data_IF_405522770477
#
_entry.id   IF_405522770477
#
_cell.length_a   1.000
_cell.length_b   1.000
_cell.length_c   1.000
_cell.angle_alpha   90.00
_cell.angle_beta   90.00
_cell.angle_gamma   90.00
#
_symmetry.space_group_name_H-M   'P 1'
#
loop_
_entity.id
_entity.type
_entity.pdbx_description
1 polymer ?
#
# COMPACT_ATOMS: atom_id res chain seq x y z
N UNK A 1 18.50 15.60 -16.76
CA UNK A 1 18.02 16.34 -15.98
C UNK A 1 19.08 16.78 -14.76
N UNK A 2 19.49 17.62 -14.24
CA UNK A 2 20.14 18.39 -13.86
C UNK A 2 19.85 18.25 -12.35
N UNK A 3 20.54 17.61 -10.96
CA UNK A 3 19.46 17.67 -9.78
C UNK A 3 18.75 18.93 -8.94
N UNK A 4 19.48 20.21 -9.13
CA UNK A 4 19.49 21.30 -8.64
C UNK A 4 17.93 21.75 -9.68
N UNK A 5 17.84 21.15 -10.87
CA UNK A 5 16.72 21.52 -11.98
C UNK A 5 15.78 20.17 -11.37
N UNK A 6 15.73 19.34 -10.92
CA UNK A 6 14.66 18.57 -10.90
C UNK A 6 13.99 18.76 -9.23
N UNK A 7 14.61 19.35 -8.71
CA UNK A 7 14.50 19.66 -7.04
C UNK A 7 14.06 21.21 -7.34
N UNK A 8 14.20 22.19 -8.14
CA UNK A 8 13.28 23.08 -8.49
C UNK A 8 11.72 22.67 -9.09
N UNK A 9 11.58 21.50 -9.77
CA UNK A 9 10.42 21.64 -10.58
C UNK A 9 9.64 20.84 -9.54
N UNK A 10 10.27 20.10 -8.55
CA UNK A 10 9.41 19.17 -7.71
C UNK A 10 8.94 20.32 -6.25
N UNK A 11 9.76 21.30 -6.36
CA UNK A 11 9.51 22.57 -5.06
C UNK A 11 10.25 21.78 -3.68
N UNK A 12 11.03 21.01 -3.82
CA UNK A 12 12.56 20.37 -2.76
C UNK A 12 13.75 20.78 -2.93
N UNK A 13 13.88 20.96 -2.05
CA UNK A 13 15.53 21.37 -1.76
C UNK A 13 16.32 20.02 -2.72
N UNK A 14 17.62 20.42 -2.93
CA UNK A 14 18.10 19.48 -3.66
C UNK A 14 19.18 18.14 -2.97
N UNK A 15 18.74 18.59 -1.59
CA UNK A 15 19.16 17.27 -0.72
C UNK A 15 17.78 16.28 0.14
N UNK A 16 16.87 16.86 -0.36
CA UNK A 16 15.47 16.18 0.12
C UNK A 16 16.02 14.64 -0.01
N UNK A 17 14.83 13.89 1.23
CA UNK A 17 15.33 12.26 1.31
C UNK A 17 14.33 11.64 0.63
N UNK A 18 14.73 10.51 0.10
CA UNK A 18 13.78 9.81 -0.63
C UNK A 18 12.29 9.93 -0.78
N UNK A 19 11.88 10.11 0.43
CA UNK A 19 10.13 10.16 1.15
C UNK A 19 9.74 11.58 0.54
N UNK A 20 10.17 12.46 1.01
CA UNK A 20 10.36 14.39 0.53
C UNK A 20 9.69 14.20 -0.51
N UNK A 21 11.07 13.20 -1.68
CA UNK A 21 10.90 13.78 -3.26
C UNK A 21 9.69 13.07 -3.52
N UNK A 22 8.97 11.10 -3.23
CA UNK A 22 8.32 10.96 -3.34
C UNK A 22 6.88 11.60 -3.56
N UNK A 23 6.52 12.09 -1.71
CA UNK A 23 5.89 13.34 -1.68
C UNK A 23 5.69 13.89 -2.04
N UNK A 24 6.45 14.78 -2.60
CA UNK A 24 6.23 16.59 -3.91
C UNK A 24 5.79 15.78 -5.43
N UNK A 25 6.64 14.87 -5.30
CA UNK A 25 6.47 14.10 -6.49
C UNK A 25 4.85 13.79 -7.10
N UNK A 26 4.09 13.25 -5.81
CA UNK A 26 2.82 12.67 -5.72
C UNK A 26 1.97 13.42 -5.79
N UNK A 27 1.79 14.77 -5.16
CA UNK A 27 1.92 16.26 -5.24
C UNK A 27 1.84 16.82 -6.62
N UNK A 28 2.59 16.72 -7.17
CA UNK A 28 2.58 17.71 -8.84
C UNK A 28 1.94 16.93 -9.94
N UNK A 29 2.07 15.34 -9.76
CA UNK A 29 1.74 14.34 -10.11
C UNK A 29 0.10 15.34 -10.64
N UNK A 30 -0.61 14.89 -9.34
CA UNK A 30 -2.00 15.08 -9.24
C UNK A 30 -2.16 17.12 -9.98
N UNK A 31 -1.55 18.05 -9.51
CA UNK A 31 -1.47 18.85 -10.37
C UNK A 31 -1.17 19.03 -12.06
N UNK A 32 -0.59 18.03 -12.51
CA UNK A 32 -0.30 18.08 -13.85
C UNK A 32 -1.78 17.84 -14.71
N UNK A 33 -2.83 17.41 -13.94
CA UNK A 33 -3.89 17.02 -14.93
C UNK A 33 -3.96 16.13 -16.17
N UNK A 34 -2.77 15.10 -16.01
CA UNK A 34 -3.47 14.72 -17.22
C UNK A 34 -2.28 15.05 -18.24
N UNK A 35 -1.71 15.98 -18.36
CA UNK A 35 -0.75 16.46 -19.27
C UNK A 35 0.68 15.09 -19.69
N UNK A 36 0.96 15.04 -20.57
CA UNK A 36 1.57 13.45 -20.79
C UNK A 36 3.31 14.03 -20.77
N UNK A 37 3.02 15.30 -20.90
CA UNK A 37 4.88 15.78 -21.08
C UNK A 37 4.96 16.45 -19.44
N UNK A 38 4.28 16.91 -19.00
CA UNK A 38 4.75 17.36 -17.79
C UNK A 38 4.28 16.18 -16.85
N UNK A 39 4.03 15.29 -16.80
CA UNK A 39 3.97 13.95 -16.44
C UNK A 39 5.60 13.45 -16.57
N UNK A 40 6.01 13.21 -17.85
CA UNK A 40 7.40 13.01 -18.27
C UNK A 40 8.40 13.71 -17.46
N UNK A 41 7.99 15.09 -17.71
CA UNK A 41 9.29 16.03 -17.30
C UNK A 41 9.10 15.69 -15.19
N UNK A 42 8.24 15.37 -14.34
CA UNK A 42 7.90 15.46 -13.26
C UNK A 42 8.52 14.09 -12.91
N UNK A 43 8.39 12.88 -13.80
CA UNK A 43 9.06 11.58 -13.24
C UNK A 43 10.11 11.70 -13.72
N UNK A 44 11.01 12.32 -14.34
CA UNK A 44 12.72 12.38 -15.06
C UNK A 44 12.98 13.17 -13.67
N UNK A 45 12.17 14.02 -12.97
CA UNK A 45 12.88 14.88 -11.85
C UNK A 45 12.75 14.21 -10.69
N UNK A 46 11.83 13.25 -10.24
CA UNK A 46 12.09 12.60 -9.21
C UNK A 46 13.29 11.59 -9.54
N UNK A 47 13.33 10.91 -10.45
CA UNK A 47 14.60 9.37 -11.04
C UNK A 47 15.54 10.48 -11.04
N UNK A 48 16.63 11.30 -11.48
CA UNK A 48 17.48 12.47 -11.54
C UNK A 48 17.58 12.80 -9.95
N UNK A 49 16.86 12.84 -9.27
CA UNK A 49 17.02 13.05 -8.10
C UNK A 49 17.15 11.84 -6.32
N UNK A 50 16.49 11.01 -7.59
CA UNK A 50 17.04 9.84 -6.64
C UNK A 50 17.98 9.01 -6.99
N UNK A 51 18.28 9.20 -8.30
CA UNK A 51 19.88 8.79 -8.66
C UNK A 51 21.11 9.79 -8.13
N UNK A 52 20.65 11.00 -7.47
CA UNK A 52 21.67 11.75 -6.93
C UNK A 52 21.62 11.73 -5.62
N UNK A 53 20.87 11.10 -5.06
CA UNK A 53 20.66 10.79 -3.50
C UNK A 53 21.74 9.90 -3.32
N UNK A 54 22.71 10.10 -2.58
CA UNK A 54 23.82 9.02 -2.22
C UNK A 54 23.35 8.10 -1.07
N UNK A 55 23.28 7.03 -1.81
CA UNK A 55 22.91 5.30 -1.19
C UNK A 55 23.12 5.59 0.97
N UNK A 56 21.89 5.84 1.15
CA UNK A 56 22.24 6.03 2.58
C UNK A 56 20.99 4.14 2.42
N UNK A 57 22.31 3.08 3.00
CA UNK A 57 21.83 1.94 3.60
C UNK A 57 20.16 2.21 4.40
N UNK A 58 18.95 1.41 4.17
CA UNK A 58 17.87 1.67 4.72
C UNK A 58 18.29 2.08 6.02
N UNK A 59 17.66 3.03 7.04
CA UNK A 59 17.83 2.80 8.27
C UNK A 59 17.33 1.48 8.67
N UNK A 60 18.13 1.03 9.31
CA UNK A 60 17.42 -0.36 9.89
C UNK A 60 16.46 0.30 10.83
N UNK A 61 15.17 -0.50 11.42
CA UNK A 61 14.14 -0.30 12.43
C UNK A 61 14.43 0.72 13.16
N UNK A 62 14.62 1.95 13.06
CA UNK A 62 14.57 3.25 14.49
C UNK A 62 13.41 2.47 15.41
N UNK A 63 14.98 1.63 16.66
CA UNK A 63 14.04 1.25 18.18
C UNK A 63 13.20 2.68 17.77
N UNK A 64 12.06 2.36 18.51
CA UNK A 64 11.05 3.23 18.78
C UNK A 64 11.28 3.42 20.02
N UNK A 65 11.02 5.05 20.76
CA UNK A 65 12.04 5.60 21.59
C UNK A 65 10.74 4.94 22.78
N UNK A 66 10.68 3.73 23.85
CA UNK A 66 10.71 3.32 24.90
C UNK A 66 9.85 4.16 25.48
N UNK A 67 8.49 4.17 25.33
CA UNK A 67 7.81 4.81 26.19
C UNK A 67 7.79 4.51 27.61
N UNK A 68 9.25 5.06 28.79
CA UNK A 68 9.04 5.28 29.60
C UNK A 68 8.15 5.18 30.72
N UNK A 69 7.50 4.08 31.14
CA UNK A 69 5.61 4.40 32.07
C UNK A 69 6.02 6.01 33.17
N UNK A 70 5.40 6.91 32.84
CA UNK A 70 5.51 7.93 33.69
C UNK A 70 5.16 7.52 35.18
N UNK A 71 5.87 7.42 36.06
CA UNK A 71 5.92 6.76 37.18
C UNK A 71 5.22 8.37 37.96
N UNK A 72 3.93 8.36 38.62
CA UNK A 72 3.50 10.05 39.56
C UNK A 72 4.61 10.12 40.40
N UNK A 73 5.01 11.52 39.99
CA UNK A 73 5.85 12.47 41.14
C UNK A 73 5.02 12.66 41.88
N UNK A 74 5.26 11.74 43.15
CA UNK A 74 5.49 12.56 44.40
C UNK A 74 5.77 14.03 44.97
N UNK A 75 4.81 15.27 45.00
CA UNK A 75 5.11 16.28 45.64
C UNK A 75 5.86 16.35 46.73
N UNK A 76 6.94 17.25 46.99
CA UNK A 76 7.75 17.08 48.01
C UNK A 76 7.55 18.56 48.44
N UNK A 77 7.48 18.99 49.74
CA UNK A 77 6.90 20.41 49.89
C UNK A 77 8.28 21.32 49.67
N UNK A 78 8.18 22.68 49.25
CA UNK A 78 8.77 23.73 48.98
C UNK A 78 9.31 23.94 50.73
N UNK A 79 10.68 24.43 50.76
CA UNK A 79 11.44 24.50 51.36
C UNK A 79 11.66 26.48 51.46
N UNK A 80 11.92 27.66 52.14
CA UNK A 80 12.00 28.61 52.06
C UNK A 80 13.55 29.03 51.77
N UNK A 81 13.61 29.88 50.53
CA UNK A 81 14.88 30.68 50.27
C UNK A 81 15.84 31.35 51.40
N UNK A 82 17.01 30.69 52.18
CA UNK A 82 17.88 31.72 52.84
C UNK A 82 19.01 32.48 52.18
N UNK A 83 18.90 33.72 52.64
CA UNK A 83 19.48 34.75 52.31
C UNK A 83 20.94 34.62 52.34
N UNK A 84 22.26 34.03 51.88
CA UNK A 84 23.44 34.31 52.32
C UNK A 84 24.24 35.03 51.17
N UNK A 85 25.28 35.77 51.58
CA UNK A 85 25.88 37.08 50.88
C UNK A 85 27.69 36.59 49.72
N UNK A 86 27.62 37.60 49.25
CA UNK A 86 28.73 37.60 48.70
C UNK A 86 30.48 37.63 48.83
N UNK A 87 30.64 36.83 48.29
CA UNK A 87 32.32 36.33 48.67
C UNK A 87 33.19 36.32 47.71
N UNK A 88 33.93 36.97 47.06
CA UNK A 88 34.88 36.33 45.97
C UNK A 88 35.73 35.23 46.61
N UNK A 89 36.34 34.54 45.85
CA UNK A 89 37.44 33.64 45.65
C UNK A 89 38.24 33.34 44.16
N UNK A 90 39.12 33.25 43.38
CA UNK A 90 39.40 32.46 42.03
C UNK A 90 39.85 31.04 42.22
N UNK A 91 39.46 29.82 40.88
CA UNK A 91 40.13 29.16 40.79
C UNK A 91 39.51 27.55 40.76
N UNK A 92 40.20 27.18 39.45
CA UNK A 92 40.12 25.73 39.45
C UNK A 92 38.87 24.98 38.16
N UNK A 93 39.06 24.84 37.50
CA UNK A 93 38.20 24.16 36.22
C UNK A 93 37.05 23.25 36.20
N UNK A 94 35.89 23.64 35.96
CA UNK A 94 34.97 22.76 35.80
C UNK A 94 35.42 22.01 34.83
N UNK A 95 34.89 20.49 34.71
CA UNK A 95 35.32 19.44 34.37
C UNK A 95 33.59 19.69 33.05
N UNK A 96 34.65 19.21 31.91
CA UNK A 96 33.20 19.11 30.55
C UNK A 96 32.93 17.68 30.60
N UNK A 97 31.57 17.43 30.14
CA UNK A 97 31.37 16.02 29.76
C UNK A 97 31.67 15.55 28.56
N UNK A 98 32.30 14.09 28.55
CA UNK A 98 33.00 13.89 27.47
C UNK A 98 32.24 13.25 26.42
N UNK A 99 32.68 13.98 25.33
CA UNK A 99 32.48 13.72 23.95
C UNK A 99 32.69 12.15 23.76
N UNK A 100 31.61 11.20 22.95
CA UNK A 100 31.82 10.66 22.24
C UNK A 100 33.11 9.87 21.79
N UNK A 101 34.08 9.37 21.76
CA UNK A 101 35.18 9.10 20.50
C UNK A 101 34.78 8.56 19.40
N UNK A 102 34.99 8.96 18.00
CA UNK A 102 34.91 8.49 16.74
C UNK A 102 35.89 7.54 16.78
N UNK A 103 35.18 5.93 15.99
CA UNK A 103 36.37 4.69 16.09
C UNK A 103 36.96 4.80 14.89
N UNK A 104 38.26 4.59 14.76
CA UNK A 104 39.41 4.60 13.92
C UNK A 104 38.66 3.44 12.54
N UNK A 105 38.70 3.46 11.53
CA UNK A 105 38.40 3.04 10.18
C UNK A 105 39.50 1.98 10.23
N UNK A 106 39.13 1.11 9.63
CA UNK A 106 40.28 0.52 9.19
C UNK A 106 40.84 0.50 7.72
N UNK A 107 42.09 0.82 7.28
CA UNK A 107 42.08 0.76 5.29
C UNK A 107 42.01 -0.34 5.07
N UNK A 108 41.21 -0.55 4.18
CA UNK A 108 41.87 -1.73 3.60
C UNK A 108 42.78 -1.73 1.79
N UNK A 109 43.72 -1.77 2.66
CA UNK A 109 44.47 -2.36 1.10
C UNK A 109 44.15 -3.06 0.19
N UNK A 110 44.21 -2.34 -1.11
CA UNK A 110 44.05 -3.44 -2.42
C UNK A 110 44.85 -4.61 -2.43
N UNK A 111 44.44 -5.86 -2.09
CA UNK A 111 45.10 -6.92 -2.54
C UNK A 111 44.33 -7.73 -3.56
N UNK A 112 45.01 -7.88 -4.80
CA UNK A 112 44.97 -8.42 -5.91
C UNK A 112 44.91 -9.78 -5.65
N UNK A 113 43.19 -10.06 -5.88
CA UNK A 113 43.00 -11.46 -6.19
C UNK A 113 43.32 -12.22 -7.26
N UNK A 114 43.94 -13.67 -7.21
CA UNK A 114 44.34 -14.69 -8.59
C UNK A 114 43.28 -15.14 -8.94
N UNK A 115 43.09 -15.16 -10.17
CA UNK A 115 42.45 -15.89 -11.36
C UNK A 115 41.94 -17.24 -10.54
N UNK A 116 40.65 -17.47 -10.82
CA UNK A 116 39.99 -19.00 -10.36
C UNK A 116 40.62 -19.77 -11.13
N UNK A 117 40.51 -21.34 -10.52
CA UNK A 117 40.90 -22.29 -10.87
C UNK A 117 39.53 -22.66 -12.02
N UNK A 118 40.06 -23.51 -13.33
CA UNK A 118 39.25 -23.98 -14.11
C UNK A 118 38.44 -25.20 -13.38
N UNK A 119 37.30 -25.24 -13.44
CA UNK A 119 35.80 -25.82 -13.12
C UNK A 119 36.45 -27.35 -13.80
N UNK A 120 36.59 -28.22 -13.38
CA UNK A 120 37.05 -29.90 -13.43
C UNK A 120 35.74 -30.43 -13.28
N UNK A 121 34.88 -30.61 -14.32
CA UNK A 121 33.43 -31.12 -14.01
C UNK A 121 33.66 -32.67 -13.62
N UNK A 122 33.07 -32.89 -12.12
CA UNK A 122 33.35 -34.32 -12.02
C UNK A 122 32.29 -34.97 -13.11
N UNK A 123 32.77 -36.32 -13.41
CA UNK A 123 31.96 -37.19 -14.34
C UNK A 123 30.44 -37.25 -13.32
N UNK A 124 29.51 -37.39 -14.18
CA UNK A 124 28.43 -37.64 -12.99
C UNK A 124 27.53 -39.15 -12.89
N UNK A 125 27.97 -39.22 -11.65
CA UNK A 125 26.85 -40.82 -11.40
C UNK A 125 25.80 -41.49 -12.10
N UNK A 126 25.78 -42.41 -12.60
CA UNK A 126 24.52 -43.08 -13.67
C UNK A 126 23.13 -42.83 -12.63
N UNK A 127 23.29 -43.01 -11.43
CA UNK A 127 22.39 -43.25 -10.48
C UNK A 127 21.67 -41.66 -10.31
N UNK A 128 22.18 -40.41 -10.19
CA UNK A 128 21.27 -39.22 -10.46
C UNK A 128 21.27 -38.75 -11.68
N UNK A 129 21.04 -39.80 -12.83
CA UNK A 129 20.19 -38.93 -14.07
C UNK A 129 19.16 -39.81 -14.15
N UNK A 130 18.73 -41.41 -13.31
CA UNK A 130 17.87 -42.25 -12.95
C UNK A 130 16.59 -41.37 -12.01
N UNK A 131 17.38 -40.56 -11.34
CA UNK A 131 16.82 -40.26 -9.95
C UNK A 131 15.91 -38.60 -10.46
N UNK A 132 16.42 -37.65 -11.49
CA UNK A 132 16.01 -36.98 -11.67
C UNK A 132 15.01 -36.98 -12.78
N UNK A 133 15.10 -38.03 -13.10
CA UNK A 133 13.91 -38.36 -14.56
C UNK A 133 12.77 -38.98 -13.60
N UNK A 134 12.36 -39.30 -12.20
CA UNK A 134 11.19 -40.16 -11.85
C UNK A 134 10.75 -38.38 -10.81
N UNK A 135 12.28 -37.89 -10.34
CA UNK A 135 11.41 -36.66 -9.45
C UNK A 135 10.77 -35.94 -10.28
N UNK A 136 11.21 -35.43 -12.03
CA UNK A 136 10.37 -34.56 -12.73
C UNK A 136 9.08 -34.90 -12.94
N UNK A 137 9.05 -36.46 -13.24
CA UNK A 137 7.20 -37.07 -13.31
C UNK A 137 6.01 -36.65 -12.45
N UNK A 138 7.03 -37.01 -11.22
CA UNK A 138 6.07 -36.81 -9.71
C UNK A 138 5.93 -35.24 -9.78
N UNK A 139 6.96 -34.59 -10.20
CA UNK A 139 6.29 -33.12 -9.87
C UNK A 139 5.62 -32.52 -11.20
N UNK A 140 6.00 -33.04 -12.40
CA UNK A 140 5.07 -32.39 -13.82
C UNK A 140 3.25 -32.97 -13.19
N UNK A 141 3.40 -34.39 -12.32
CA UNK A 141 1.91 -35.00 -12.05
C UNK A 141 1.22 -34.33 -11.05
N UNK A 142 1.97 -33.72 -9.69
CA UNK A 142 1.63 -32.58 -9.19
C UNK A 142 0.97 -30.92 -9.57
N UNK A 143 1.97 -30.32 -10.58
CA UNK A 143 1.54 -29.53 -10.90
C UNK A 143 0.08 -29.79 -11.82
N UNK A 144 0.47 -30.75 -12.96
CA UNK A 144 -1.19 -31.06 -13.88
C UNK A 144 -2.29 -31.52 -12.82
N UNK A 145 -1.76 -32.20 -11.48
CA UNK A 145 -3.38 -32.27 -10.88
C UNK A 145 -3.78 -30.80 -9.77
N UNK A 146 -2.64 -29.76 -9.89
CA UNK A 146 -3.34 -28.66 -9.32
C UNK A 146 -3.75 -27.50 -10.44
N UNK A 147 -2.84 -27.69 -11.55
CA UNK A 147 -3.83 -26.84 -12.69
C UNK A 147 -5.35 -27.82 -13.51
N UNK A 148 -5.45 -28.83 -13.09
CA UNK A 148 -6.99 -29.50 -12.90
C UNK A 148 -7.37 -29.02 -12.00
N UNK A 149 -7.16 -28.75 -10.80
CA UNK A 149 -8.20 -28.76 -10.14
C UNK A 149 -8.36 -27.49 -10.09
N UNK A 150 -7.56 -26.49 -10.53
CA UNK A 150 -7.67 -24.86 -10.49
C UNK A 150 -8.86 -24.20 -11.81
N UNK A 151 -8.63 -25.58 -13.01
CA UNK A 151 -9.40 -25.30 -14.07
C UNK A 151 -11.05 -26.07 -13.37
N UNK A 152 -11.24 -26.90 -13.03
CA UNK A 152 -12.27 -27.69 -12.52
C UNK A 152 -12.74 -26.94 -11.21
N UNK A 153 -12.29 -25.96 -10.13
CA UNK A 153 -12.89 -25.27 -9.36
C UNK A 153 -13.57 -23.76 -10.08
N UNK A 154 -12.82 -23.19 -11.06
CA UNK A 154 -13.39 -22.02 -12.19
C UNK A 154 -14.74 -22.72 -13.13
N UNK A 155 -14.86 -23.91 -13.07
CA UNK A 155 -15.84 -24.62 -13.99
C UNK A 155 -16.88 -24.66 -13.09
N UNK A 156 -16.94 -25.58 -11.83
CA UNK A 156 -18.05 -25.57 -11.08
C UNK A 156 -18.47 -24.15 -10.49
N UNK A 157 -18.20 -23.15 -10.61
CA UNK A 157 -18.79 -21.51 -9.98
C UNK A 157 -19.55 -21.38 -11.16
N UNK A 158 -19.08 -21.46 -12.87
CA UNK A 158 -19.49 -21.30 -13.93
C UNK A 158 -21.32 -21.79 -14.07
N UNK A 159 -20.91 -23.97 -13.39
CA UNK A 159 -22.12 -24.50 -13.32
C UNK A 159 -23.91 -23.88 -12.48
N UNK A 160 -23.20 -23.14 -11.76
CA UNK A 160 -24.11 -22.91 -10.56
C UNK A 160 -24.98 -21.42 -11.44
N UNK A 161 -24.23 -20.88 -11.79
CA UNK A 161 -24.77 -19.64 -12.47
C UNK A 161 -25.55 -20.08 -13.99
N UNK A 162 -25.29 -20.58 -14.59
CA UNK A 162 -26.02 -21.61 -15.85
C UNK A 162 -27.11 -22.33 -14.86
N UNK A 163 -27.74 -22.56 -13.69
CA UNK A 163 -28.77 -22.74 -13.09
C UNK A 163 -29.51 -21.79 -12.79
N UNK A 164 -28.91 -20.81 -12.20
CA UNK A 164 -29.76 -19.78 -11.62
C UNK A 164 -30.30 -18.48 -12.24
N UNK A 165 -29.88 -18.65 -14.02
CA UNK A 165 -30.15 -17.72 -15.01
C UNK A 165 -31.66 -18.52 -15.54
N UNK A 166 -32.01 -19.76 -15.07
CA UNK A 166 -33.33 -19.98 -15.56
C UNK A 166 -34.94 -19.66 -15.03
N UNK A 167 -35.18 -18.84 -14.07
CA UNK A 167 -35.85 -18.28 -13.33
C UNK A 167 -36.54 -16.35 -12.97
N UNK A 168 -34.95 -16.27 -13.16
CA UNK A 168 -35.23 -14.43 -14.05
C UNK A 168 -35.91 -14.07 -15.25
N UNK A 169 -37.34 -14.01 -15.23
CA UNK A 169 -38.16 -14.05 -16.07
C UNK A 169 -37.65 -12.36 -16.27
N UNK A 170 -37.20 -11.78 -17.47
CA UNK A 170 -37.01 -10.36 -17.36
C UNK A 170 -38.09 -9.17 -17.01
N UNK A 171 -38.53 -8.93 -15.49
CA UNK A 171 -39.29 -7.88 -15.75
C UNK A 171 -38.86 -6.51 -16.84
N UNK A 172 -40.01 -6.27 -17.14
CA UNK A 172 -39.44 -5.23 -18.21
C UNK A 172 -39.51 -3.96 -17.64
N UNK A 173 -38.00 -3.46 -17.86
CA UNK A 173 -37.82 -1.79 -17.50
C UNK A 173 -39.66 -1.28 -17.23
N UNK A 174 -39.72 -0.26 -15.91
CA UNK A 174 -40.77 0.36 -15.94
C UNK A 174 -40.40 1.38 -16.53
N UNK A 175 -40.75 2.49 -17.73
CA UNK A 175 -40.06 3.38 -17.74
C UNK A 175 -40.57 4.22 -16.52
N UNK A 176 -39.83 5.35 -16.13
CA UNK A 176 -40.38 6.35 -15.56
C UNK A 176 -41.83 6.71 -15.95
N UNK A 177 -42.82 7.16 -15.62
CA UNK A 177 -43.86 7.95 -15.96
C UNK A 177 -43.51 9.41 -16.08
N UNK A 178 -43.68 9.67 -17.25
CA UNK A 178 -43.22 11.45 -18.11
C UNK A 178 -44.54 12.04 -16.76
N UNK A 179 -44.40 13.16 -15.49
CA UNK A 179 -45.22 14.19 -15.37
C UNK A 179 -44.46 15.05 -15.88
N UNK A 180 -45.39 15.50 -16.92
CA UNK A 180 -44.98 16.94 -17.55
C UNK A 180 -45.52 18.42 -16.60
N UNK A 181 -44.08 18.81 -15.94
CA UNK A 181 -44.17 20.15 -15.50
C UNK A 181 -43.30 20.82 -15.89
N UNK A 182 -42.94 21.60 -17.39
CA UNK A 182 -42.49 22.84 -17.65
C UNK A 182 -41.77 23.28 -16.39
N UNK A 183 -40.27 23.23 -17.10
CA UNK A 183 -39.48 24.39 -16.95
C UNK A 183 -39.97 25.85 -16.65
N UNK A 184 -38.62 26.36 -15.70
CA UNK A 184 -37.86 27.39 -16.65
C UNK A 184 -36.27 26.75 -15.39
N UNK A 185 -34.93 27.08 -16.49
CA UNK A 185 -33.69 27.41 -16.68
C UNK A 185 -32.76 26.81 -15.80
N UNK A 186 -32.13 25.74 -16.91
CA UNK A 186 -31.18 24.99 -17.22
C UNK A 186 -29.93 25.83 -16.93
N UNK A 187 -29.41 25.81 -15.44
CA UNK A 187 -28.02 26.06 -14.88
C UNK A 187 -27.65 24.23 -14.84
N UNK A 188 -25.94 23.97 -15.45
CA UNK A 188 -25.70 22.95 -15.21
C UNK A 188 -25.25 22.85 -13.28
N UNK A 189 -26.39 22.59 -12.76
CA UNK A 189 -25.96 22.32 -11.52
C UNK A 189 -25.73 20.44 -11.69
N UNK A 190 -23.90 20.76 -11.80
CA UNK A 190 -23.42 19.56 -11.28
C UNK A 190 -23.20 19.00 -10.27
N UNK A 191 -24.93 18.30 -9.60
CA UNK A 191 -24.81 17.58 -8.50
C UNK A 191 -23.72 16.63 -9.20
N UNK A 192 -23.15 16.25 -7.79
CA UNK A 192 -22.05 15.10 -7.55
C UNK A 192 -22.79 14.47 -7.76
N UNK A 193 -22.87 12.82 -8.86
CA UNK A 193 -23.33 12.11 -8.99
C UNK A 193 -22.97 11.11 -7.18
N UNK A 194 -23.95 10.96 -6.43
CA UNK A 194 -23.89 10.38 -5.48
C UNK A 194 -23.74 9.06 -6.24
N UNK A 195 -22.80 8.17 -5.61
CA UNK A 195 -22.42 6.99 -5.77
C UNK A 195 -23.78 6.40 -5.28
N UNK A 196 -24.73 5.57 -5.74
CA UNK A 196 -25.90 4.68 -5.07
C UNK A 196 -25.41 3.68 -4.64
N UNK A 197 -26.00 3.58 -3.25
CA UNK A 197 -25.85 2.17 -2.24
C UNK A 197 -26.06 1.07 -3.07
N UNK A 198 -24.96 0.39 -3.02
CA UNK A 198 -25.75 -1.10 -3.76
C UNK A 198 -25.33 -2.22 -2.27
N UNK A 199 -25.80 -3.76 -2.97
CA UNK A 199 -25.31 -5.09 -2.33
C UNK A 199 -24.61 -5.89 -3.12
N UNK A 200 -23.77 -6.39 -2.21
CA UNK A 200 -22.47 -7.58 -2.79
C UNK A 200 -22.41 -8.74 -2.09
N UNK A 201 -23.05 -10.00 -2.07
CA UNK A 201 -23.14 -10.85 -2.17
C UNK A 201 -23.89 -11.40 -0.16
N UNK A 202 -24.88 -10.44 -0.46
CA UNK A 202 -25.60 -9.73 0.51
C UNK A 202 -24.71 -8.83 1.68
N UNK A 203 -23.76 -8.25 1.46
CA UNK A 203 -23.20 -7.01 2.39
C UNK A 203 -23.92 -5.57 1.70
N UNK A 204 -24.37 -4.50 2.34
CA UNK A 204 -24.56 -3.51 1.77
C UNK A 204 -23.03 -2.59 1.60
N UNK A 205 -23.29 -1.92 0.69
CA UNK A 205 -22.15 -0.98 0.45
C UNK A 205 -22.48 0.40 0.18
N UNK A 206 -22.09 1.21 0.87
CA UNK A 206 -22.40 3.04 1.21
C UNK A 206 -21.03 3.53 0.64
N UNK A 207 -21.11 3.97 -0.36
CA UNK A 207 -19.65 4.94 -0.97
C UNK A 207 -19.65 5.95 -0.05
N UNK A 208 -18.30 6.23 0.79
CA UNK A 208 -18.37 7.27 1.52
C UNK A 208 -17.80 8.73 0.60
N UNK A 209 -15.76 8.65 0.57
CA UNK A 209 -14.99 9.07 0.03
C UNK A 209 -13.98 8.61 -0.62
N UNK A 210 -13.31 8.88 -1.69
CA UNK A 210 -11.90 8.37 -2.17
C UNK A 210 -12.62 6.90 -2.56
N UNK A 211 -11.50 6.34 -1.99
CA UNK A 211 -11.66 4.79 -1.91
C UNK A 211 -11.62 4.08 -0.18
N UNK A 212 -13.15 4.42 0.14
CA UNK A 212 -12.78 4.57 1.68
C UNK A 212 -14.85 3.92 1.27
N UNK A 213 -14.91 3.17 1.69
CA UNK A 213 -16.56 2.08 2.25
C UNK A 213 -17.30 1.84 3.13
N UNK A 214 -18.15 1.96 3.32
CA UNK A 214 -19.48 1.67 4.17
C UNK A 214 -19.41 0.25 4.10
N UNK A 215 -19.08 -0.93 4.62
CA UNK A 215 -19.48 -2.10 4.54
C UNK A 215 -20.32 -3.41 5.83
N UNK A 216 -21.74 -3.20 5.51
CA UNK A 216 -22.65 -4.13 5.90
C UNK A 216 -22.97 -5.49 5.76
N UNK A 217 -22.82 -6.55 6.26
CA UNK A 217 -23.13 -7.59 6.25
C UNK A 217 -24.62 -7.97 7.13
N UNK A 218 -25.48 -8.74 6.72
CA UNK A 218 -26.64 -9.49 7.40
C UNK A 218 -26.25 -10.09 8.41
N UNK A 219 -25.31 -11.09 8.02
CA UNK A 219 -25.28 -12.34 9.10
C UNK A 219 -23.57 -11.81 9.22
N UNK A 220 -23.19 -12.23 10.50
CA UNK A 220 -21.46 -12.57 11.05
C UNK A 220 -20.63 -13.22 10.28
N UNK A 221 -19.74 -13.15 10.00
CA UNK A 221 -18.96 -13.98 9.05
C UNK A 221 -17.06 -13.69 9.43
N UNK A 222 -16.60 -14.49 9.90
CA UNK A 222 -15.07 -14.18 10.15
C UNK A 222 -14.22 -14.27 8.90
N UNK A 223 -13.28 -13.45 8.71
CA UNK A 223 -11.99 -13.47 7.91
C UNK A 223 -12.44 -13.79 6.30
N UNK A 224 -13.69 -12.61 5.90
CA UNK A 224 -14.36 -12.28 4.93
C UNK A 224 -13.42 -11.89 3.66
N UNK A 225 -13.26 -12.28 2.72
CA UNK A 225 -12.29 -12.07 1.75
C UNK A 225 -13.04 -10.68 0.65
N UNK A 226 -13.02 -9.69 0.89
CA UNK A 226 -13.16 -8.60 0.69
C UNK A 226 -12.44 -8.24 -0.92
N UNK A 227 -13.35 -8.20 -2.26
CA UNK A 227 -12.08 -8.28 -3.60
C UNK A 227 -12.79 -6.83 -4.18
N UNK A 228 -11.77 -5.54 -4.23
CA UNK A 228 -12.18 -4.56 -4.35
C UNK A 228 -11.71 -4.62 -6.50
N UNK A 229 -12.25 -4.10 -7.27
CA UNK A 229 -11.99 -4.04 -8.42
C UNK A 229 -11.97 -2.64 -8.70
N UNK A 230 -10.73 -2.49 -10.04
CA UNK A 230 -10.96 -1.21 -10.35
C UNK A 230 -10.61 -0.28 -11.95
N UNK A 231 -11.41 0.51 -12.18
CA UNK A 231 -11.28 0.80 -13.81
C UNK A 231 -11.34 2.38 -13.58
N UNK A 232 -10.73 2.61 -14.85
CA UNK A 232 -10.71 3.98 -15.80
C UNK A 232 -11.65 4.90 -15.64
N UNK A 233 -13.01 4.26 -15.62
CA UNK A 233 -14.27 5.45 -15.43
C UNK A 233 -15.26 4.58 -14.65
N UNK A 234 -16.40 5.28 -14.13
CA UNK A 234 -17.03 4.46 -13.09
C UNK A 234 -18.11 3.57 -13.79
N UNK A 235 -18.62 3.69 -14.89
CA UNK A 235 -18.82 2.41 -15.44
C UNK A 235 -18.15 1.27 -16.65
N UNK A 236 -16.72 1.43 -16.24
CA UNK A 236 -15.50 0.54 -17.27
C UNK A 236 -15.00 -0.93 -16.57
N UNK A 237 -15.14 -1.32 -17.11
CA UNK A 237 -14.43 -3.16 -17.16
C UNK A 237 -14.14 -2.52 -15.82
N UNK A 238 -13.88 -3.43 -14.99
CA UNK A 238 -12.21 -3.80 -13.92
C UNK A 238 -11.33 -4.09 -14.54
N UNK A 239 -10.74 -3.66 -13.74
CA UNK A 239 -9.14 -3.65 -15.06
C UNK A 239 -7.57 -4.18 -14.34
N UNK A 240 -8.21 -3.94 -12.76
CA UNK A 240 -6.89 -4.31 -11.75
C UNK A 240 -7.95 -5.06 -10.52
N UNK A 241 -7.20 -6.05 -9.58
CA UNK A 241 -8.04 -6.48 -8.68
C UNK A 241 -7.30 -6.27 -7.22
N UNK A 242 -7.99 -5.95 -5.90
CA UNK A 242 -7.08 -6.28 -4.84
C UNK A 242 -8.11 -6.81 -4.13
N UNK A 243 -7.55 -7.89 -2.95
CA UNK A 243 -8.32 -8.21 -2.03
C UNK A 243 -7.07 -8.45 -0.69
N UNK A 244 -8.28 -8.16 0.25
CA UNK A 244 -7.97 -8.68 1.85
C UNK A 244 -9.32 -8.79 2.85
N UNK A 245 -9.06 -9.84 3.70
CA UNK A 245 -9.67 -10.11 4.93
C UNK A 245 -10.18 -9.18 6.07
N UNK A 246 -11.42 -8.97 6.18
CA UNK A 246 -12.66 -8.13 7.18
C UNK A 246 -13.03 -9.16 7.73
N UNK A 247 -13.48 -8.82 8.67
CA UNK A 247 -14.15 -9.95 10.26
C UNK A 247 -15.43 -8.93 10.17
N UNK A 248 -16.61 -9.36 9.75
CA UNK A 248 -18.20 -8.87 9.81
C UNK A 248 -18.90 -9.51 11.02
N UNK A 249 -19.16 -8.20 11.63
CA UNK A 249 -20.40 -8.70 12.75
C UNK A 249 -21.66 -8.50 12.32
N UNK A 250 -22.95 -9.06 12.44
CA UNK A 250 -24.18 -9.06 12.01
C UNK A 250 -24.62 -7.44 12.14
N UNK A 251 -25.11 -7.06 11.28
CA UNK A 251 -25.72 -5.83 11.06
C UNK A 251 -24.88 -4.22 11.54
N UNK A 252 -23.72 -4.54 11.58
CA UNK A 252 -22.80 -3.64 12.26
C UNK A 252 -22.04 -2.73 10.74
N UNK A 253 -21.52 -1.52 10.65
CA UNK A 253 -21.07 -1.09 9.72
C UNK A 253 -19.26 -1.58 9.75
N UNK A 254 -18.98 -1.73 9.20
CA UNK A 254 -17.48 -1.53 9.02
C UNK A 254 -16.59 -0.41 7.89
N UNK A 255 -16.09 0.73 8.58
CA UNK A 255 -14.82 1.34 7.81
C UNK A 255 -14.17 0.35 7.16
N UNK A 256 -13.89 0.54 5.53
CA UNK A 256 -13.38 -0.39 4.74
C UNK A 256 -12.59 0.55 4.17
N UNK A 257 -11.27 0.88 4.30
CA UNK A 257 -10.42 1.78 2.93
C UNK A 257 -9.15 1.08 2.08
N UNK A 258 -9.50 1.08 0.90
CA UNK A 258 -8.28 0.57 -0.11
C UNK A 258 -7.16 1.49 0.21
N UNK A 259 -6.58 0.97 0.19
CA UNK A 259 -4.66 1.75 0.08
C UNK A 259 -4.95 2.74 -1.06
N UNK A 260 -4.43 3.62 -0.95
CA UNK A 260 -3.70 4.18 -2.57
C UNK A 260 -2.81 3.14 -3.50
N UNK A 261 -2.05 2.74 -2.82
CA UNK A 261 -0.86 1.86 -3.32
C UNK A 261 -1.26 0.32 -4.06
N UNK A 262 -2.99 0.22 -3.94
CA UNK A 262 -3.36 -1.11 -4.39
C UNK A 262 -3.73 -0.65 -5.64
N UNK A 263 -3.42 0.39 -6.32
CA UNK A 263 -4.30 0.46 -7.84
C UNK A 263 -3.86 1.54 -8.19
N UNK A 264 -2.95 1.94 -9.21
CA UNK A 264 -2.94 3.38 -10.23
C UNK A 264 -4.41 4.46 -10.90
N UNK A 265 -5.57 3.57 -11.08
CA UNK A 265 -7.10 4.00 -11.35
C UNK A 265 -7.32 4.37 -10.81
N UNK A 266 -8.75 5.29 -11.02
CA UNK A 266 -9.11 6.33 -10.22
C UNK A 266 -10.87 6.33 -9.89
N UNK A 267 -10.81 4.81 -10.57
CA UNK A 267 -12.36 4.43 -10.10
C UNK A 267 -11.92 2.84 -9.33
N UNK A 268 -12.77 2.85 -7.98
CA UNK A 268 -12.29 1.33 -7.30
C UNK A 268 -14.03 1.41 -6.74
N UNK A 269 -14.41 -0.08 -7.27
CA UNK A 269 -15.60 -0.51 -6.17
C UNK A 269 -15.59 -1.68 -5.65
N UNK A 270 -16.75 -2.57 -4.90
CA UNK A 270 -16.44 -3.44 -4.11
C UNK A 270 -17.30 -4.67 -5.10
N UNK A 271 -16.22 -5.69 -5.66
CA UNK A 271 -16.81 -6.43 -6.46
C UNK A 271 -17.26 -7.98 -6.12
N UNK A 272 -16.47 -8.62 -4.80
CA UNK A 272 -17.31 -9.91 -4.23
C UNK A 272 -16.77 -9.57 -2.64
N UNK A 273 -17.25 -10.21 -2.24
CA UNK A 273 -17.78 -10.49 -0.24
C UNK A 273 -17.65 -11.67 -0.34
N UNK A 274 -16.48 -12.63 -0.11
CA UNK A 274 -16.58 -13.98 0.16
C UNK A 274 -16.73 -14.05 1.59
N UNK A 275 -17.30 -14.79 1.96
CA UNK A 275 -17.33 -15.70 3.78
C UNK A 275 -16.77 -16.61 3.92
N UNK A 276 -15.74 -16.74 4.22
CA UNK A 276 -15.03 -18.09 4.59
C UNK A 276 -16.14 -18.76 5.53
N UNK A 277 -15.99 -19.92 4.67
CA UNK A 277 -16.60 -21.48 5.50
C UNK A 277 -16.49 -21.87 6.69
N UNK A 278 -17.33 -21.09 7.56
CA UNK A 278 -16.59 -22.01 9.41
C UNK A 278 -16.92 -23.14 9.51
#
# INVERSE_FOLDING_TARGET
>A
MSPNEAARLLGVPPTASADEVQYAYASRFREAGGDPRRIDELTAARDALLAASPWRPPAGPQPSPQQQPAYPQQQQPAYPPQQQPAGSLPGYPASQPAAPQPQPQPSQSAWYAPPPPPNRRRPMSTGAVVGITLGSVAAGLVVLLVAVFAIASIGASAARVAEAGSSARPTPYQAPSDDPSEDPTDGPTDEPTTVEDYDVDGVHVHYVDGWTFELTAADSCAAATVTAGFADTPDGDTLDEWSTTVDFAAGVPVTFTIPDSASTYDYAGIESVQCGQA
#
